data_IF_760058520739
#
_entry.id   IF_760058520739
#
_cell.length_a   1.000
_cell.length_b   1.000
_cell.length_c   1.000
_cell.angle_alpha   90.00
_cell.angle_beta   90.00
_cell.angle_gamma   90.00
#
_symmetry.space_group_name_H-M   'P 1'
#
loop_
_entity.id
_entity.type
_entity.pdbx_description
1 polymer ?
#
# COMPACT_ATOMS: atom_id res chain seq x y z
N UNK A 1 35.10 26.29 7.48
CA UNK A 1 34.16 26.50 6.51
C UNK A 1 34.48 25.73 5.43
N UNK A 2 32.89 25.54 5.36
CA UNK A 2 32.33 24.59 4.05
C UNK A 2 31.06 26.02 3.44
N UNK A 3 31.30 25.57 2.40
CA UNK A 3 30.55 26.31 1.07
C UNK A 3 29.65 25.10 0.86
N UNK A 4 28.26 25.85 0.54
CA UNK A 4 27.43 24.61 -0.02
C UNK A 4 26.85 25.83 -0.57
N UNK A 5 26.23 25.24 -1.66
CA UNK A 5 25.76 25.92 -2.74
C UNK A 5 24.30 25.06 -3.28
N UNK A 6 23.25 26.17 -3.49
CA UNK A 6 22.21 25.55 -3.82
C UNK A 6 21.25 26.76 -4.28
N UNK A 7 21.21 26.36 -5.52
CA UNK A 7 20.17 27.35 -6.01
C UNK A 7 20.84 28.54 -6.14
N UNK A 8 22.01 28.90 -6.60
CA UNK A 8 22.80 30.28 -6.20
C UNK A 8 22.61 30.83 -5.41
N UNK A 9 22.49 30.96 -4.22
CA UNK A 9 22.81 31.62 -2.81
C UNK A 9 23.92 31.34 -2.02
N UNK A 10 24.68 31.60 -1.73
CA UNK A 10 26.04 31.35 -0.79
C UNK A 10 25.33 31.99 0.54
N UNK A 11 25.77 30.91 1.45
CA UNK A 11 25.61 31.36 3.20
C UNK A 11 26.78 30.54 4.17
N UNK A 12 27.38 31.98 4.76
CA UNK A 12 28.71 31.21 5.47
C UNK A 12 28.34 31.06 7.25
N UNK A 13 28.81 30.29 7.39
CA UNK A 13 28.45 29.60 8.31
C UNK A 13 29.69 29.20 9.43
N UNK A 14 30.40 29.76 11.09
CA UNK A 14 30.99 29.73 11.67
C UNK A 14 31.01 28.83 12.69
N UNK A 15 31.71 27.62 13.12
CA UNK A 15 31.90 27.02 14.05
C UNK A 15 30.56 26.12 15.04
N UNK A 16 30.88 24.69 14.34
CA UNK A 16 30.06 23.92 14.85
C UNK A 16 30.46 23.06 15.62
N UNK A 17 29.55 22.94 17.00
CA UNK A 17 30.17 21.57 17.73
C UNK A 17 29.21 19.86 17.39
N UNK A 18 29.95 19.50 17.70
CA UNK A 18 29.56 17.84 16.98
C UNK A 18 28.18 17.42 17.82
N UNK A 19 27.05 17.27 16.99
CA UNK A 19 26.00 17.10 17.90
C UNK A 19 24.28 18.08 17.80
N UNK A 20 24.87 19.00 16.99
CA UNK A 20 23.54 19.74 16.69
C UNK A 20 23.02 19.58 15.35
N UNK A 21 21.90 19.34 15.21
CA UNK A 21 20.79 19.10 13.30
C UNK A 21 19.97 20.44 13.80
N UNK A 22 19.81 21.11 12.63
CA UNK A 22 19.61 22.21 12.19
C UNK A 22 18.26 21.85 11.68
N UNK A 23 16.87 22.57 11.33
CA UNK A 23 15.98 22.50 10.63
C UNK A 23 16.31 24.26 9.86
N UNK A 24 16.44 23.86 8.58
CA UNK A 24 15.99 25.22 7.77
C UNK A 24 14.57 25.22 7.37
N UNK A 25 13.81 26.58 7.66
CA UNK A 25 12.35 26.18 7.07
C UNK A 25 12.02 27.69 6.22
N UNK A 26 12.25 27.08 5.32
CA UNK A 26 11.49 28.38 3.85
C UNK A 26 10.19 28.65 3.65
N UNK A 27 10.22 29.58 3.45
CA UNK A 27 8.19 29.88 3.35
C UNK A 27 8.26 29.95 1.95
N UNK A 28 7.70 29.71 1.37
CA UNK A 28 7.27 29.90 -0.34
C UNK A 28 5.53 30.90 -0.05
N UNK A 29 5.49 31.28 -0.84
CA UNK A 29 3.93 32.10 -1.39
C UNK A 29 3.20 31.62 -2.06
N UNK A 30 2.34 31.33 -1.99
CA UNK A 30 0.96 30.94 -2.49
C UNK A 30 1.14 30.43 -3.95
N UNK A 31 0.56 28.78 -3.46
CA UNK A 31 -1.00 28.22 -4.41
C UNK A 31 -1.01 27.44 -3.66
N UNK A 32 -2.45 26.85 -3.34
CA UNK A 32 -2.89 25.39 -3.03
C UNK A 32 -2.80 24.47 -4.20
N UNK A 33 -2.60 23.00 -3.69
CA UNK A 33 -3.19 21.66 -3.79
C UNK A 33 -2.49 20.89 -3.92
N UNK A 34 -3.31 19.63 -3.04
CA UNK A 34 -2.64 18.42 -2.10
C UNK A 34 -1.84 17.90 -2.80
N UNK A 35 -0.18 17.08 -2.48
CA UNK A 35 -0.02 16.77 -2.26
C UNK A 35 0.41 15.51 -0.93
N UNK A 36 0.08 14.41 -1.21
CA UNK A 36 0.26 13.63 0.28
C UNK A 36 1.43 12.96 0.11
N UNK A 37 2.46 13.59 0.68
CA UNK A 37 3.52 12.85 1.18
C UNK A 37 3.65 12.59 2.60
N UNK A 38 3.56 11.81 2.97
CA UNK A 38 3.78 11.82 5.16
C UNK A 38 4.62 12.38 5.28
N UNK A 39 4.73 13.65 5.87
CA UNK A 39 5.05 14.24 7.33
C UNK A 39 4.92 15.51 7.30
N UNK A 40 3.60 16.09 8.44
CA UNK A 40 3.33 17.28 8.81
C UNK A 40 2.72 16.65 10.32
N UNK A 41 3.45 16.58 11.12
CA UNK A 41 3.22 17.17 12.54
C UNK A 41 3.12 18.63 12.20
N UNK A 42 2.10 19.42 12.83
CA UNK A 42 1.95 20.53 13.13
C UNK A 42 0.84 21.61 12.15
N UNK A 43 -0.60 21.41 12.65
CA UNK A 43 -2.32 22.22 12.32
C UNK A 43 -2.71 22.07 13.52
N UNK A 44 -2.61 22.53 14.59
CA UNK A 44 -3.36 22.19 15.52
C UNK A 44 -2.72 23.88 16.37
N UNK A 45 -3.46 25.00 16.05
CA UNK A 45 -4.08 26.25 16.90
C UNK A 45 -3.58 27.26 15.43
N UNK A 46 -4.78 28.00 15.44
CA UNK A 46 -5.61 28.90 15.10
C UNK A 46 -7.00 28.81 14.81
N UNK A 47 -7.25 29.82 15.65
CA UNK A 47 -9.10 29.74 15.37
C UNK A 47 -9.92 29.96 16.97
N UNK A 48 -9.18 30.39 17.87
CA UNK A 48 -10.28 30.45 19.04
C UNK A 48 -10.30 32.07 19.04
N UNK A 49 -11.44 33.14 18.70
CA UNK A 49 -11.67 33.77 19.05
C UNK A 49 -13.15 34.22 18.69
N UNK A 50 -13.95 34.88 19.45
CA UNK A 50 -15.12 35.05 19.07
C UNK A 50 -16.45 34.52 18.13
N UNK A 51 -17.03 33.80 18.59
CA UNK A 51 -18.79 34.47 19.34
C UNK A 51 -18.91 33.58 19.84
N UNK A 52 -19.79 34.17 21.36
CA UNK A 52 -20.55 33.78 22.50
C UNK A 52 -22.39 34.05 21.96
N UNK A 53 -22.90 33.09 23.06
CA UNK A 53 -24.18 33.29 23.44
C UNK A 53 -25.42 32.65 21.99
N UNK A 54 -26.26 31.34 22.18
CA UNK A 54 -26.40 31.12 23.45
C UNK A 54 -27.79 30.04 23.06
N UNK A 55 -27.87 28.73 23.85
CA UNK A 55 -29.12 27.78 24.41
C UNK A 55 -29.66 26.80 23.20
N UNK A 56 -30.06 25.43 23.03
CA UNK A 56 -30.35 24.26 24.38
C UNK A 56 -30.43 23.39 23.39
N UNK A 57 -29.69 22.22 24.20
CA UNK A 57 -30.06 20.75 23.87
C UNK A 57 -30.36 20.44 22.76
N UNK A 58 -29.76 19.04 22.66
CA UNK A 58 -29.55 17.23 22.48
C UNK A 58 -28.55 16.94 22.59
N UNK A 59 -28.04 16.21 23.44
CA UNK A 59 -26.80 15.71 23.76
C UNK A 59 -26.77 14.07 23.28
N UNK A 60 -26.41 13.85 21.28
CA UNK A 60 -26.01 12.93 21.21
C UNK A 60 -24.70 13.06 21.60
N UNK A 61 -23.83 12.85 22.19
CA UNK A 61 -22.32 12.25 22.12
C UNK A 61 -21.98 12.03 20.98
N UNK A 62 -21.38 12.95 19.64
CA UNK A 62 -20.44 12.83 18.34
C UNK A 62 -19.41 12.17 19.20
N UNK A 63 -18.80 11.28 19.29
CA UNK A 63 -17.51 10.71 19.81
C UNK A 63 -17.12 10.75 18.44
N UNK A 64 -15.82 11.58 17.96
CA UNK A 64 -15.32 11.93 16.13
C UNK A 64 -14.60 10.46 16.62
N UNK A 65 -14.38 9.73 15.32
CA UNK A 65 -13.80 8.45 14.87
C UNK A 65 -12.32 8.43 15.67
N UNK A 66 -11.72 10.04 15.26
CA UNK A 66 -10.34 10.35 16.06
C UNK A 66 -10.00 9.63 17.99
N UNK A 67 -11.42 9.80 18.75
CA UNK A 67 -11.36 9.66 19.94
C UNK A 67 -11.50 8.09 19.85
N UNK A 68 -12.31 6.98 19.25
CA UNK A 68 -12.65 5.67 19.11
C UNK A 68 -11.12 5.13 19.14
N UNK A 69 -10.77 5.52 18.01
CA UNK A 69 -8.80 5.24 17.37
C UNK A 69 -7.81 5.13 18.47
N UNK A 70 -8.22 6.52 19.16
CA UNK A 70 -7.30 7.25 20.48
C UNK A 70 -7.41 5.68 21.33
N UNK A 71 -8.75 5.82 22.10
CA UNK A 71 -8.94 4.88 23.22
C UNK A 71 -8.97 3.56 22.82
N UNK A 72 -8.58 2.72 21.11
CA UNK A 72 -8.39 1.26 21.40
C UNK A 72 -6.83 0.71 21.10
N UNK A 73 -6.16 1.71 20.64
CA UNK A 73 -4.91 1.62 20.63
C UNK A 73 -4.02 2.14 21.00
N UNK A 74 -4.26 2.94 22.46
CA UNK A 74 -3.30 3.44 23.47
C UNK A 74 -2.25 4.43 23.00
N UNK A 75 -2.14 5.11 21.92
CA UNK A 75 -1.42 5.96 20.96
C UNK A 75 -2.04 7.20 20.26
N UNK A 76 -1.55 8.35 20.13
CA UNK A 76 -2.00 9.47 19.11
C UNK A 76 -1.03 9.77 18.60
N UNK A 77 -0.45 9.82 17.48
CA UNK A 77 0.41 10.63 16.06
C UNK A 77 0.22 11.68 16.47
N UNK A 78 -1.27 12.68 16.15
CA UNK A 78 -0.65 13.62 16.80
C UNK A 78 -0.33 14.59 17.38
N UNK A 79 -0.20 14.12 18.72
CA UNK A 79 0.94 14.86 19.55
C UNK A 79 2.51 14.86 19.43
N UNK A 80 2.71 14.23 18.64
CA UNK A 80 4.39 13.87 18.35
C UNK A 80 5.39 13.58 19.29
N UNK A 81 5.26 13.37 19.93
CA UNK A 81 6.13 12.57 21.51
C UNK A 81 6.83 11.56 20.90
N UNK A 82 7.88 11.03 21.29
CA UNK A 82 8.67 10.01 20.87
C UNK A 82 8.10 8.57 21.43
N UNK A 83 7.35 8.55 22.50
CA UNK A 83 6.91 7.47 23.15
C UNK A 83 5.70 7.16 22.42
N UNK A 84 4.61 8.05 21.47
CA UNK A 84 3.31 7.78 20.83
C UNK A 84 3.93 6.98 19.54
N UNK A 85 5.29 7.88 18.80
CA UNK A 85 5.59 7.09 17.51
C UNK A 85 6.51 5.80 17.54
N UNK A 86 6.94 5.54 18.92
CA UNK A 86 7.50 3.96 19.31
C UNK A 86 6.39 3.22 19.83
N UNK A 87 5.30 3.28 19.81
CA UNK A 87 4.25 2.33 20.40
C UNK A 87 3.63 2.18 18.98
N UNK A 88 3.27 2.93 18.07
CA UNK A 88 2.98 3.05 16.32
C UNK A 88 3.68 2.23 15.79
N UNK A 89 5.23 2.34 15.65
CA UNK A 89 6.22 1.82 15.14
C UNK A 89 5.72 0.24 15.34
N UNK A 90 5.86 -0.30 17.15
CA UNK A 90 5.47 -1.38 17.49
C UNK A 90 4.01 -2.11 16.93
N UNK A 91 2.90 -1.36 17.38
CA UNK A 91 1.94 -1.89 16.72
C UNK A 91 1.86 -1.85 15.14
N UNK A 92 2.50 -1.04 14.37
CA UNK A 92 2.67 -1.81 12.53
C UNK A 92 3.35 -3.26 12.34
N UNK A 93 5.02 -2.99 13.28
CA UNK A 93 5.38 -4.63 13.18
C UNK A 93 4.59 -6.08 13.08
N UNK A 94 3.46 -5.75 13.55
CA UNK A 94 2.51 -7.06 13.88
C UNK A 94 1.64 -7.10 12.85
N UNK A 95 1.51 -6.21 11.57
CA UNK A 95 1.38 -6.86 10.42
C UNK A 95 2.35 -7.19 9.55
N UNK A 96 3.53 -6.86 9.85
CA UNK A 96 4.43 -7.62 8.93
C UNK A 96 4.43 -9.22 8.65
N UNK A 97 4.48 -9.53 7.09
CA UNK A 97 3.64 -10.87 6.97
C UNK A 97 3.72 -12.06 7.60
N UNK A 98 5.18 -12.10 8.01
CA UNK A 98 5.89 -13.23 9.14
C UNK A 98 4.82 -13.59 10.36
N UNK A 99 4.10 -12.66 10.82
CA UNK A 99 3.43 -12.99 11.82
C UNK A 99 1.80 -13.52 11.56
N UNK A 100 1.29 -13.13 10.40
CA UNK A 100 0.16 -13.82 10.05
C UNK A 100 -0.34 -14.64 8.83
N UNK A 101 0.83 -14.87 8.16
CA UNK A 101 0.67 -15.74 6.40
C UNK A 101 0.58 -17.19 7.46
N UNK A 102 1.29 -17.93 8.39
CA UNK A 102 0.72 -19.09 8.78
C UNK A 102 -0.78 -19.66 8.92
N UNK A 103 -1.47 -18.62 9.93
CA UNK A 103 -2.67 -19.17 10.11
C UNK A 103 -3.81 -18.79 8.73
N UNK A 104 -3.64 -18.60 7.33
CA UNK A 104 -4.47 -18.30 6.15
C UNK A 104 -3.60 -19.02 5.20
N UNK A 105 -2.80 -19.68 5.74
CA UNK A 105 -1.52 -20.88 4.64
C UNK A 105 -2.86 -21.35 3.38
N UNK A 106 -4.15 -21.81 3.87
CA UNK A 106 -4.77 -22.45 2.93
C UNK A 106 -5.59 -21.12 2.04
N UNK A 107 -5.93 -19.95 2.21
CA UNK A 107 -6.51 -19.02 1.61
C UNK A 107 -5.64 -18.22 1.63
N UNK A 108 -4.19 -18.01 1.68
CA UNK A 108 -3.05 -17.18 0.71
C UNK A 108 -2.80 -17.68 -0.16
N UNK A 109 -2.10 -16.86 -0.79
CA UNK A 109 -1.27 -17.55 -1.99
C UNK A 109 0.50 -18.11 -1.43
N UNK A 110 0.56 -19.35 -1.67
CA UNK A 110 1.34 -20.02 -1.39
C UNK A 110 2.61 -19.30 -1.53
N UNK A 111 3.45 -19.13 0.12
CA UNK A 111 4.68 -18.16 0.23
C UNK A 111 5.75 -19.02 1.04
N UNK A 112 6.54 -18.63 0.57
CA UNK A 112 8.23 -18.95 1.33
C UNK A 112 8.53 -17.41 1.82
N UNK A 113 9.88 -17.57 2.95
CA UNK A 113 10.38 -16.45 3.34
C UNK A 113 11.55 -16.63 3.36
N UNK A 114 12.82 -15.66 3.25
CA UNK A 114 14.28 -15.80 3.01
C UNK A 114 14.11 -14.39 3.96
N UNK A 115 15.43 -14.86 5.29
CA UNK A 115 15.88 -13.86 6.26
C UNK A 115 16.56 -12.95 5.29
N UNK A 116 16.27 -11.34 5.38
CA UNK A 116 17.22 -10.90 4.97
C UNK A 116 18.00 -10.09 6.63
N UNK A 117 19.45 -10.03 6.52
CA UNK A 117 20.17 -9.77 6.94
C UNK A 117 20.22 -8.28 7.87
N UNK A 118 20.61 -7.82 9.03
CA UNK A 118 21.15 -6.51 9.43
C UNK A 118 21.75 -5.49 8.41
N UNK A 119 22.65 -6.39 7.60
CA UNK A 119 23.80 -6.26 7.05
C UNK A 119 23.55 -6.14 5.62
N UNK A 120 22.64 -6.83 5.17
CA UNK A 120 21.62 -7.07 3.85
C UNK A 120 20.93 -5.36 3.29
N UNK A 121 19.91 -4.98 4.61
CA UNK A 121 19.33 -4.44 5.22
C UNK A 121 20.03 -2.84 4.90
N UNK A 122 21.21 -2.51 5.65
CA UNK A 122 21.81 -1.44 5.33
C UNK A 122 22.31 -1.58 4.10
N UNK A 123 23.24 -2.69 3.53
CA UNK A 123 23.49 -2.36 2.05
C UNK A 123 22.28 -1.95 0.72
N UNK A 124 20.85 -2.59 0.89
CA UNK A 124 19.88 -1.64 0.84
C UNK A 124 19.82 -0.65 0.21
N UNK A 125 19.62 0.12 1.50
CA UNK A 125 19.64 1.50 1.94
C UNK A 125 20.66 2.52 1.57
N UNK A 126 21.83 2.16 1.61
CA UNK A 126 23.14 2.54 0.78
C UNK A 126 23.15 2.31 -0.83
N UNK A 127 22.83 1.71 -1.05
CA UNK A 127 22.81 1.64 -2.72
C UNK A 127 22.00 2.27 -3.12
N UNK A 128 20.47 2.64 -2.88
CA UNK A 128 19.36 3.35 -3.18
C UNK A 128 19.97 4.98 -2.74
N UNK A 129 21.15 5.14 -1.65
CA UNK A 129 21.30 6.84 -1.54
C UNK A 129 22.34 6.84 -2.23
N UNK A 130 23.28 5.91 -3.16
CA UNK A 130 24.06 6.07 -3.54
C UNK A 130 23.26 6.54 -5.50
N UNK A 131 22.17 5.80 -5.78
CA UNK A 131 21.97 6.18 -7.02
C UNK A 131 21.39 7.46 -6.97
N UNK A 132 20.78 8.05 -5.42
CA UNK A 132 20.16 9.37 -5.55
C UNK A 132 21.59 10.39 -5.54
N UNK A 133 22.64 10.04 -5.15
CA UNK A 133 23.68 11.07 -5.42
C UNK A 133 24.49 11.31 -6.58
N UNK A 134 23.38 10.08 -7.75
CA UNK A 134 23.46 10.89 -9.18
C UNK A 134 24.72 9.19 -9.19
N UNK A 135 24.95 8.27 -8.57
CA UNK A 135 25.76 7.41 -9.08
C UNK A 135 25.17 6.29 -9.96
N UNK A 136 25.09 6.82 -11.20
CA UNK A 136 24.45 5.32 -12.40
C UNK A 136 25.75 4.06 -12.16
N UNK A 137 26.23 4.00 -12.06
CA UNK A 137 27.13 2.48 -12.13
C UNK A 137 25.76 1.77 -11.73
N UNK A 138 26.29 0.39 -12.80
CA UNK A 138 25.36 -0.60 -12.68
C UNK A 138 25.82 -1.23 -11.46
N UNK A 139 24.66 -1.44 -10.45
CA UNK A 139 24.91 -1.89 -9.63
C UNK A 139 24.92 -3.75 -9.25
N UNK A 140 25.79 -4.52 -9.42
CA UNK A 140 26.38 -5.52 -9.69
C UNK A 140 25.59 -6.29 -8.22
N UNK A 141 24.21 -6.73 -8.15
CA UNK A 141 23.47 -7.36 -7.19
C UNK A 141 24.24 -8.61 -6.79
N UNK A 142 25.17 -9.64 -7.44
CA UNK A 142 25.77 -11.06 -6.98
C UNK A 142 26.75 -10.13 -6.51
N UNK A 143 27.63 -9.12 -6.63
CA UNK A 143 28.77 -9.11 -5.81
C UNK A 143 28.46 -8.23 -4.35
N UNK A 144 27.13 -7.60 -4.46
CA UNK A 144 26.79 -6.54 -3.23
C UNK A 144 26.27 -7.45 -2.22
N UNK A 145 25.31 -8.61 -2.97
CA UNK A 145 24.59 -9.58 -1.96
C UNK A 145 24.71 -11.29 -2.94
N UNK A 146 26.10 -11.22 -2.63
CA UNK A 146 26.47 -12.88 -3.11
C UNK A 146 25.21 -13.96 -2.27
N UNK A 147 25.42 -14.49 -1.20
CA UNK A 147 24.89 -15.29 -0.39
C UNK A 147 22.86 -14.81 -0.63
N UNK A 148 22.67 -13.85 -0.17
CA UNK A 148 21.02 -13.24 0.12
C UNK A 148 20.58 -13.91 -1.80
N UNK A 149 21.34 -13.01 -2.70
CA UNK A 149 20.96 -13.23 -4.15
C UNK A 149 20.85 -15.16 -4.75
N UNK A 150 21.76 -15.75 -4.01
CA UNK A 150 21.78 -17.33 -4.26
C UNK A 150 20.46 -17.62 -3.28
N UNK A 151 20.55 -17.58 -2.41
CA UNK A 151 18.83 -17.91 -1.36
C UNK A 151 17.42 -17.99 -1.54
N UNK A 152 17.94 -16.47 -2.26
CA UNK A 152 16.27 -15.91 -2.70
C UNK A 152 16.51 -16.60 -4.43
N UNK A 153 17.16 -16.77 -5.00
CA UNK A 153 16.86 -17.47 -6.52
C UNK A 153 16.47 -19.19 -6.06
N UNK A 154 17.50 -19.88 -5.52
CA UNK A 154 17.13 -21.11 -4.30
C UNK A 154 14.89 -21.12 -4.36
N UNK A 155 14.87 -19.99 -3.17
CA UNK A 155 13.69 -19.89 -2.82
C UNK A 155 12.63 -19.68 -3.94
N UNK A 156 12.64 -18.65 -5.52
CA UNK A 156 12.24 -18.27 -5.94
C UNK A 156 11.83 -19.51 -7.52
N UNK A 157 13.27 -20.32 -7.50
CA UNK A 157 12.71 -21.65 -8.37
C UNK A 157 12.27 -22.58 -7.45
N UNK A 158 12.05 -22.78 -6.12
CA UNK A 158 10.98 -23.61 -5.45
C UNK A 158 9.66 -23.11 -5.68
N UNK A 159 9.10 -22.02 -5.73
CA UNK A 159 7.63 -21.50 -5.73
C UNK A 159 7.17 -21.41 -6.91
N UNK A 160 7.97 -21.09 -7.81
CA UNK A 160 8.06 -20.88 -9.28
C UNK A 160 7.59 -22.05 -10.14
N UNK A 161 6.42 -22.12 -10.88
CA UNK A 161 6.14 -23.38 -11.61
C UNK A 161 5.83 -22.88 -13.15
N UNK A 162 6.73 -24.03 -13.95
CA UNK A 162 6.96 -23.55 -15.58
C UNK A 162 7.51 -23.20 -16.06
N UNK A 163 7.53 -22.89 -17.07
CA UNK A 163 8.37 -21.94 -18.54
C UNK A 163 8.24 -20.44 -18.49
N UNK A 164 7.00 -20.12 -18.24
CA UNK A 164 6.96 -18.40 -18.10
C UNK A 164 6.28 -18.58 -16.50
N UNK A 165 7.32 -18.57 -15.58
CA UNK A 165 7.55 -18.53 -13.95
C UNK A 165 7.67 -17.38 -13.65
N UNK A 166 7.27 -16.89 -12.43
CA UNK A 166 7.68 -15.53 -12.01
C UNK A 166 6.92 -15.98 -10.57
N UNK A 167 7.76 -15.15 -9.48
CA UNK A 167 6.95 -14.97 -7.95
C UNK A 167 6.28 -13.46 -7.81
N UNK A 168 5.44 -13.38 -7.05
CA UNK A 168 5.54 -12.07 -6.27
C UNK A 168 6.45 -11.50 -5.45
N UNK A 169 7.04 -10.29 -5.10
CA UNK A 169 7.99 -10.78 -4.08
C UNK A 169 8.10 -9.08 -3.53
N UNK A 170 8.32 -9.35 -2.12
CA UNK A 170 8.12 -8.18 -1.43
C UNK A 170 8.74 -7.94 -0.03
N UNK A 171 8.96 -7.07 0.75
CA UNK A 171 9.64 -7.17 1.81
C UNK A 171 8.58 -7.82 2.97
N UNK A 172 9.23 -7.57 4.11
CA UNK A 172 7.79 -8.16 5.57
C UNK A 172 6.95 -7.19 5.02
N UNK A 173 7.04 -5.96 5.33
CA UNK A 173 6.20 -4.87 4.93
C UNK A 173 5.33 -4.71 3.68
N UNK A 174 6.40 -3.87 2.53
CA UNK A 174 6.14 -3.53 1.69
C UNK A 174 6.43 -4.04 0.25
N UNK A 175 5.92 -4.18 -0.55
CA UNK A 175 6.45 -4.38 -2.04
C UNK A 175 6.69 -2.79 -2.39
N UNK A 176 7.87 -3.53 -3.79
CA UNK A 176 8.10 -1.75 -4.43
C UNK A 176 7.65 -1.14 -5.37
N UNK A 177 6.36 -1.34 -5.19
CA UNK A 177 5.25 -0.81 -6.29
C UNK A 177 5.68 0.56 -6.77
N UNK A 178 6.29 1.54 -6.46
CA UNK A 178 7.45 2.82 -6.54
C UNK A 178 8.12 2.76 -7.98
N UNK A 179 8.48 2.02 -8.05
CA UNK A 179 9.60 1.63 -9.27
C UNK A 179 9.42 1.14 -10.54
N UNK A 180 9.45 1.28 -11.31
CA UNK A 180 9.33 0.57 -12.58
C UNK A 180 10.04 0.81 -13.73
N UNK A 181 10.58 -0.45 -14.60
CA UNK A 181 11.01 -0.39 -15.71
C UNK A 181 10.33 0.87 -17.02
N UNK A 182 10.51 1.58 -17.28
CA UNK A 182 10.01 2.25 -18.34
C UNK A 182 9.97 1.91 -19.72
N UNK A 183 10.60 0.92 -20.53
CA UNK A 183 10.41 0.16 -21.30
C UNK A 183 9.49 -0.56 -21.36
N UNK A 184 9.57 -1.79 -20.20
CA UNK A 184 8.17 -2.68 -19.54
C UNK A 184 7.21 -2.28 -19.70
N UNK A 185 7.16 -0.94 -18.50
CA UNK A 185 6.06 -0.42 -18.09
C UNK A 185 5.40 -0.20 -19.51
N UNK A 186 5.88 0.97 -20.64
CA UNK A 186 5.41 1.07 -21.54
C UNK A 186 4.74 0.49 -22.88
N UNK A 187 5.78 -1.25 -22.71
CA UNK A 187 5.46 -2.03 -23.71
C UNK A 187 3.98 -2.96 -22.75
N UNK A 188 3.59 -3.02 -21.70
CA UNK A 188 2.56 -3.85 -21.31
C UNK A 188 1.61 -3.02 -20.99
N UNK A 189 1.78 -1.73 -20.77
CA UNK A 189 0.48 -0.51 -21.11
C UNK A 189 0.25 -0.51 -22.40
N UNK A 190 1.01 -0.24 -23.54
CA UNK A 190 0.99 -0.36 -25.17
C UNK A 190 -0.47 -1.30 -25.51
N UNK A 191 0.21 -2.58 -25.18
CA UNK A 191 -0.26 -4.05 -25.66
C UNK A 191 -1.62 -3.98 -24.97
N UNK A 192 -2.06 -3.86 -23.13
CA UNK A 192 -3.23 -3.58 -23.32
C UNK A 192 -4.07 -2.86 -23.61
N UNK A 193 -3.52 -1.67 -23.96
CA UNK A 193 -4.32 -0.52 -24.27
C UNK A 193 -5.19 -0.54 -25.45
N UNK A 194 -4.04 -1.24 -26.49
CA UNK A 194 -4.53 -1.06 -27.59
C UNK A 194 -5.51 -2.48 -27.66
N UNK A 195 -5.50 -3.40 -26.93
CA UNK A 195 -6.48 -4.29 -27.09
C UNK A 195 -7.86 -4.11 -26.16
N UNK A 196 -7.70 -3.16 -25.47
CA UNK A 196 -9.51 -2.57 -24.29
C UNK A 196 -9.83 -2.25 -25.65
N UNK A 197 -9.16 -1.38 -27.05
CA UNK A 197 -10.16 -0.91 -28.03
C UNK A 197 -10.86 0.75 -27.58
N UNK A 198 -10.83 1.46 -26.45
CA UNK A 198 -11.42 2.26 -25.98
C UNK A 198 -10.71 3.32 -25.30
N UNK A 199 -10.88 4.63 -26.10
CA UNK A 199 -10.30 6.02 -26.15
C UNK A 199 -10.56 6.97 -24.90
N UNK A 200 -10.90 6.39 -23.65
CA UNK A 200 -11.41 6.69 -22.42
C UNK A 200 -10.15 6.76 -21.11
N UNK A 201 -10.25 7.67 -20.86
CA UNK A 201 -9.17 8.43 -19.12
C UNK A 201 -9.24 6.86 -18.45
N UNK A 202 -10.94 6.47 -18.38
CA UNK A 202 -10.64 5.24 -17.69
C UNK A 202 -9.94 3.58 -18.12
N UNK A 203 -9.77 3.65 -19.51
CA UNK A 203 -9.19 2.93 -20.58
C UNK A 203 -7.65 2.98 -19.88
N UNK A 204 -7.66 4.02 -20.04
CA UNK A 204 -5.93 4.29 -19.79
C UNK A 204 -5.83 3.47 -18.44
N UNK A 205 -6.58 4.02 -17.51
CA UNK A 205 -6.19 3.88 -16.12
C UNK A 205 -6.05 1.85 -15.86
N UNK A 206 -7.22 1.41 -16.51
CA UNK A 206 -7.06 0.03 -16.63
C UNK A 206 -6.20 -0.10 -16.93
N UNK A 207 -5.72 -0.17 -18.32
CA UNK A 207 -4.20 -0.60 -18.68
C UNK A 207 -2.92 -0.57 -18.45
N UNK A 208 -2.87 0.60 -17.73
CA UNK A 208 -1.94 0.85 -16.47
C UNK A 208 -2.20 -0.08 -15.43
N UNK A 209 -3.28 -0.41 -14.52
CA UNK A 209 -3.39 -1.15 -13.48
C UNK A 209 -2.66 -2.52 -14.16
N UNK A 210 -3.42 -3.17 -15.16
CA UNK A 210 -2.80 -4.69 -15.71
C UNK A 210 -1.16 -4.39 -16.31
N UNK A 211 -0.34 -3.06 -16.43
CA UNK A 211 1.21 -3.39 -16.41
C UNK A 211 1.72 -3.08 -15.23
N UNK A 212 0.64 -2.46 -14.36
CA UNK A 212 1.73 -2.17 -12.71
C UNK A 212 1.54 -3.44 -12.47
N UNK A 213 0.45 -4.42 -12.16
CA UNK A 213 0.79 -5.85 -11.70
C UNK A 213 1.61 -6.64 -12.43
N UNK A 214 1.46 -6.75 -14.06
CA UNK A 214 2.93 -7.29 -14.55
C UNK A 214 4.10 -7.25 -14.54
N UNK A 215 4.18 -5.88 -13.86
CA UNK A 215 5.73 -5.27 -13.52
C UNK A 215 6.26 -5.98 -12.02
N UNK A 216 5.60 -6.84 -11.45
CA UNK A 216 5.30 -7.24 -9.77
C UNK A 216 5.54 -8.51 -9.99
N UNK A 217 5.34 -9.32 -11.28
CA UNK A 217 6.07 -10.59 -11.51
C UNK A 217 7.58 -11.03 -12.07
N UNK A 218 8.18 -11.12 -10.55
CA UNK A 218 9.69 -11.11 -11.37
C UNK A 218 10.13 -12.40 -11.02
N UNK A 219 11.05 -12.50 -12.32
CA UNK A 219 11.22 -13.76 -12.92
C UNK A 219 12.97 -14.09 -12.29
N UNK A 220 13.71 -13.60 -11.86
CA UNK A 220 14.98 -14.34 -10.73
C UNK A 220 15.40 -13.12 -9.65
N UNK A 221 16.03 -13.43 -9.15
CA UNK A 221 16.35 -12.78 -7.60
C UNK A 221 17.22 -11.69 -8.25
N UNK A 222 17.95 -11.11 -9.09
CA UNK A 222 18.86 -10.58 -9.79
C UNK A 222 17.81 -9.03 -10.19
N UNK A 223 16.69 -9.41 -10.81
CA UNK A 223 15.37 -8.29 -11.03
C UNK A 223 14.91 -7.91 -9.66
N UNK A 224 14.49 -9.04 -8.88
CA UNK A 224 13.68 -8.64 -7.50
C UNK A 224 15.36 -7.58 -6.64
N UNK A 225 16.64 -8.04 -6.18
CA UNK A 225 17.42 -6.57 -5.67
C UNK A 225 17.24 -5.60 -6.66
N UNK A 226 17.30 -5.50 -8.24
CA UNK A 226 17.44 -4.13 -9.00
C UNK A 226 16.19 -3.54 -8.63
N UNK A 227 14.77 -3.99 -8.39
CA UNK A 227 13.96 -3.39 -7.86
C UNK A 227 13.98 -2.78 -6.40
N UNK A 228 14.48 -3.74 -5.73
CA UNK A 228 14.25 -3.29 -3.81
C UNK A 228 15.28 -1.91 -4.05
N UNK A 229 16.35 -2.10 -4.65
CA UNK A 229 17.34 -1.23 -4.55
C UNK A 229 17.10 0.27 -5.46
N UNK A 230 15.74 0.13 -6.14
CA UNK A 230 15.27 1.55 -6.77
C UNK A 230 13.87 2.13 -6.06
N UNK A 231 13.93 1.16 -5.10
CA UNK A 231 12.43 1.61 -4.09
C UNK A 231 12.67 2.55 -3.21
N UNK A 232 11.71 3.69 -2.98
CA UNK A 232 11.87 4.44 -2.10
C UNK A 232 11.44 3.61 -0.85
N UNK A 233 9.85 2.99 -1.15
CA UNK A 233 9.69 2.72 0.05
C UNK A 233 10.07 1.30 0.88
N UNK A 234 11.46 0.35 0.06
CA UNK A 234 12.09 0.13 0.58
C UNK A 234 13.00 0.35 0.97
N UNK A 235 13.89 1.87 0.49
CA UNK A 235 14.87 2.48 1.35
C UNK A 235 14.31 3.17 3.01
N UNK A 236 13.14 3.25 2.40
CA UNK A 236 12.20 3.98 3.67
C UNK A 236 12.04 3.06 4.65
N UNK A 237 11.54 1.84 4.30
CA UNK A 237 11.78 0.31 5.09
C UNK A 237 12.83 0.45 6.22
N UNK A 238 13.91 0.05 5.30
CA UNK A 238 15.01 0.02 5.62
C UNK A 238 15.85 0.92 6.52
N UNK A 239 15.49 2.08 6.45
CA UNK A 239 15.86 3.16 7.50
C UNK A 239 15.60 3.28 8.51
N UNK A 240 13.73 3.08 8.72
CA UNK A 240 13.28 2.88 10.04
C UNK A 240 13.75 1.45 10.49
N UNK A 241 13.84 0.58 9.82
CA UNK A 241 14.25 -0.69 10.71
C UNK A 241 15.78 -0.99 10.89
N UNK A 242 16.42 -0.09 10.60
CA UNK A 242 18.02 0.16 11.26
C UNK A 242 18.14 0.80 11.90
N UNK A 243 17.68 2.11 11.90
CA UNK A 243 17.54 3.34 13.27
C UNK A 243 16.65 2.60 14.59
N UNK A 244 16.03 1.71 14.17
CA UNK A 244 15.36 0.76 15.61
C UNK A 244 16.53 0.47 16.02
N UNK A 245 16.31 0.28 17.90
CA UNK A 245 17.71 -0.52 18.21
C UNK A 245 16.60 -1.90 18.82
N UNK A 246 15.81 -2.28 18.00
CA UNK A 246 14.57 -3.37 18.59
C UNK A 246 15.34 -4.23 18.02
N UNK A 247 15.08 -5.85 18.42
CA UNK A 247 15.31 -6.70 17.72
C UNK A 247 15.15 -7.02 15.76
N UNK A 248 15.89 -7.34 14.96
CA UNK A 248 16.05 -7.59 13.81
C UNK A 248 15.27 -8.46 12.76
N UNK A 249 14.10 -8.62 12.45
CA UNK A 249 13.61 -9.95 12.03
C UNK A 249 13.12 -9.81 10.53
N UNK A 250 13.87 -8.70 9.93
CA UNK A 250 13.19 -8.26 8.51
C UNK A 250 13.17 -9.90 7.48
N UNK A 251 12.49 -9.95 6.07
CA UNK A 251 12.39 -10.93 5.44
C UNK A 251 12.03 -10.77 4.03
N UNK A 252 12.61 -11.17 3.29
CA UNK A 252 12.60 -11.36 1.65
C UNK A 252 11.04 -12.63 1.53
N UNK A 253 9.79 -12.07 0.95
CA UNK A 253 8.85 -12.78 1.03
C UNK A 253 8.29 -13.23 -0.89
N UNK A 254 8.59 -14.50 -0.84
CA UNK A 254 8.21 -14.90 -2.36
C UNK A 254 6.97 -15.61 -2.01
N UNK A 255 6.10 -15.30 -2.97
CA UNK A 255 4.45 -15.68 -3.09
C UNK A 255 4.84 -16.35 -4.91
N UNK A 256 3.98 -17.34 -4.83
CA UNK A 256 3.53 -17.58 -5.84
C UNK A 256 2.80 -16.44 -7.11
N UNK A 257 2.93 -16.57 -8.12
CA UNK A 257 2.27 -15.81 -8.68
C UNK A 257 0.70 -16.20 -9.32
N UNK A 258 0.24 -15.28 -9.14
CA UNK A 258 -1.32 -16.13 -9.53
C UNK A 258 -2.21 -14.59 -10.46
N UNK A 259 -2.82 -15.12 -11.32
CA UNK A 259 -3.18 -14.06 -12.36
C UNK A 259 -4.68 -13.52 -11.61
N UNK A 260 -4.53 -12.43 -11.30
CA UNK A 260 -5.53 -11.73 -10.54
C UNK A 260 -6.10 -9.86 -11.62
N UNK A 261 -7.41 -9.81 -11.57
CA UNK A 261 -8.20 -9.28 -12.50
C UNK A 261 -7.72 -8.08 -11.71
N UNK A 262 -7.43 -6.86 -12.07
CA UNK A 262 -7.43 -5.36 -10.96
C UNK A 262 -8.88 -4.70 -10.66
N UNK A 263 -9.73 -5.30 -10.98
CA UNK A 263 -11.12 -5.16 -10.62
C UNK A 263 -11.45 -6.02 -9.52
N UNK A 264 -10.95 -6.95 -9.23
CA UNK A 264 -11.23 -8.41 -8.42
C UNK A 264 -10.12 -8.06 -7.22
N UNK A 265 -9.89 -6.65 -6.61
CA UNK A 265 -9.10 -6.77 -5.82
C UNK A 265 -10.47 -5.50 -4.40
N UNK A 266 -10.26 -6.04 -3.56
CA UNK A 266 -11.16 -5.47 -2.23
C UNK A 266 -10.13 -5.22 -1.23
N UNK A 267 -10.62 -3.89 -0.28
CA UNK A 267 -10.14 -3.66 0.98
C UNK A 267 -10.97 -4.55 1.49
N UNK A 268 -11.09 -5.01 2.99
CA UNK A 268 -12.52 -5.06 3.69
C UNK A 268 -11.76 -4.70 5.44
N UNK A 269 -12.30 -4.36 5.93
CA UNK A 269 -12.00 -3.10 7.55
C UNK A 269 -13.14 -4.13 8.70
N UNK A 270 -12.15 -4.60 9.33
CA UNK A 270 -12.25 -5.69 10.20
C UNK A 270 -12.51 -4.74 11.93
N UNK A 271 -12.65 -4.52 12.24
CA UNK A 271 -13.10 -4.03 13.59
C UNK A 271 -13.81 -4.27 14.83
N UNK A 272 -13.26 -4.67 16.03
CA UNK A 272 -13.89 -5.84 17.03
C UNK A 272 -14.59 -6.98 16.69
N UNK A 273 -13.73 -7.61 15.65
CA UNK A 273 -14.30 -9.00 15.46
C UNK A 273 -15.09 -8.75 14.29
N UNK A 274 -15.56 -8.08 13.75
CA UNK A 274 -16.78 -7.72 12.77
C UNK A 274 -16.25 -7.11 11.78
N UNK A 275 -17.03 -7.95 10.18
CA UNK A 275 -16.93 -7.01 9.08
C UNK A 275 -17.74 -5.93 9.21
N UNK A 276 -16.93 -4.46 8.62
CA UNK A 276 -17.77 -3.45 8.82
C UNK A 276 -17.98 -2.89 7.53
N UNK A 277 -16.84 -2.61 6.66
CA UNK A 277 -16.79 -1.73 5.44
C UNK A 277 -16.19 -2.83 4.39
N UNK A 278 -16.10 -3.25 3.23
CA UNK A 278 -15.90 -3.24 1.84
C UNK A 278 -15.65 -2.12 0.71
N UNK A 279 -14.47 -2.16 0.46
CA UNK A 279 -13.84 -0.85 -0.93
C UNK A 279 -13.29 -1.69 -1.84
N UNK A 280 -13.55 -1.38 -3.36
CA UNK A 280 -13.04 -1.77 -4.33
C UNK A 280 -11.63 -1.35 -3.96
N UNK A 281 -10.31 -1.99 -4.66
CA UNK A 281 -9.31 -1.89 -4.10
C UNK A 281 -8.59 -0.39 -5.20
N UNK A 282 -9.36 -0.56 -6.34
CA UNK A 282 -8.73 0.20 -7.28
C UNK A 282 -9.65 1.44 -7.32
N UNK A 283 -9.73 2.03 -6.65
CA UNK A 283 -10.90 2.97 -6.23
C UNK A 283 -10.83 4.01 -6.90
N UNK A 284 -9.86 4.57 -8.22
CA UNK A 284 -9.98 5.66 -9.20
C UNK A 284 -10.87 5.03 -10.74
N UNK A 285 -11.25 3.84 -10.23
CA UNK A 285 -11.34 2.91 -11.61
C UNK A 285 -12.58 2.47 -11.59
N UNK A 286 -13.21 2.81 -12.81
CA UNK A 286 -15.05 2.27 -12.80
C UNK A 286 -14.77 1.12 -13.70
N UNK A 287 -15.07 -0.65 -13.07
CA UNK A 287 -15.19 -1.59 -13.97
C UNK A 287 -17.07 -2.05 -14.03
N UNK A 288 -17.23 -1.77 -15.62
CA UNK A 288 -18.91 -2.39 -16.06
C UNK A 288 -19.24 -3.86 -14.99
N UNK A 289 -18.27 -4.71 -15.28
CA UNK A 289 -18.70 -6.07 -14.47
C UNK A 289 -18.46 -5.83 -13.05
N UNK A 290 -17.81 -5.23 -12.56
CA UNK A 290 -17.69 -4.95 -10.89
C UNK A 290 -18.87 -4.24 -10.71
N UNK A 291 -19.57 -3.63 -11.12
CA UNK A 291 -20.46 -2.52 -10.70
C UNK A 291 -21.68 -3.22 -11.24
N UNK A 292 -21.79 -4.39 -12.00
CA UNK A 292 -22.71 -5.15 -12.23
C UNK A 292 -23.03 -6.40 -11.44
N UNK A 293 -22.44 -7.00 -10.45
CA UNK A 293 -21.97 -7.86 -9.80
C UNK A 293 -22.05 -7.62 -8.62
N UNK A 294 -22.11 -6.36 -7.97
CA UNK A 294 -21.99 -5.57 -6.67
C UNK A 294 -22.40 -6.51 -5.48
N UNK A 295 -23.87 -7.02 -5.70
CA UNK A 295 -24.30 -7.65 -4.33
C UNK A 295 -24.11 -9.40 -4.11
N UNK A 296 -23.50 -9.78 -5.40
CA UNK A 296 -23.14 -11.04 -5.77
C UNK A 296 -21.71 -11.01 -4.59
N UNK A 297 -20.61 -10.48 -5.39
CA UNK A 297 -19.55 -10.17 -4.65
C UNK A 297 -19.46 -9.94 -3.57
N UNK A 298 -20.67 -9.07 -2.95
CA UNK A 298 -20.66 -8.50 -1.29
C UNK A 298 -21.04 -9.74 -0.67
N UNK A 299 -21.93 -10.20 -1.21
CA UNK A 299 -22.31 -11.80 -0.58
C UNK A 299 -21.32 -12.93 -0.26
N UNK A 300 -20.65 -12.70 -1.46
CA UNK A 300 -19.78 -14.08 -1.56
C UNK A 300 -17.75 -13.38 -0.62
N UNK A 301 -17.32 -12.21 -0.56
CA UNK A 301 -17.15 -11.57 0.73
C UNK A 301 -17.24 -12.06 2.14
N UNK A 302 -18.17 -11.24 2.10
CA UNK A 302 -18.96 -11.36 3.44
C UNK A 302 -18.69 -13.12 4.30
N UNK A 303 -19.46 -13.78 2.69
CA UNK A 303 -19.10 -15.50 3.60
C UNK A 303 -17.79 -15.70 3.84
N UNK A 304 -17.36 -15.72 2.49
CA UNK A 304 -15.56 -16.01 2.90
C UNK A 304 -14.54 -15.24 4.41
N UNK A 305 -14.78 -14.30 4.53
CA UNK A 305 -14.47 -13.35 5.63
C UNK A 305 -15.02 -13.64 6.56
N UNK A 306 -16.25 -13.81 6.91
CA UNK A 306 -16.93 -14.30 8.93
C UNK A 306 -16.83 -15.78 8.87
N UNK A 307 -16.86 -16.54 7.48
CA UNK A 307 -17.29 -18.20 7.36
C UNK A 307 -15.77 -18.75 7.96
N UNK A 308 -14.02 -18.05 7.07
CA UNK A 308 -13.03 -18.26 6.98
C UNK A 308 -12.16 -18.18 7.78
N UNK A 309 -11.98 -16.84 6.99
CA UNK A 309 -10.34 -15.96 7.05
C UNK A 309 -10.83 -15.53 8.56
N UNK A 310 -12.06 -14.75 9.35
CA UNK A 310 -11.87 -14.10 10.04
C UNK A 310 -11.66 -15.27 11.71
N UNK A 311 -11.94 -16.32 11.80
CA UNK A 311 -12.05 -17.66 12.60
C UNK A 311 -10.28 -17.85 12.55
N UNK A 312 -9.67 -17.65 11.54
CA UNK A 312 -8.40 -17.88 11.59
C UNK A 312 -7.70 -16.81 12.38
N UNK A 313 -7.67 -16.01 11.78
CA UNK A 313 -7.49 -14.48 12.60
C UNK A 313 -7.80 -14.04 14.38
N UNK A 314 -8.72 -14.40 15.00
CA UNK A 314 -9.39 -14.43 15.77
C UNK A 314 -8.16 -14.80 16.56
N UNK A 315 -8.14 -13.24 17.90
CA UNK A 315 -7.20 -13.12 18.94
C UNK A 315 -5.87 -12.85 18.39
N UNK A 316 -5.48 -12.79 17.17
CA UNK A 316 -3.92 -12.78 16.07
C UNK A 316 -3.64 -11.17 16.55
N UNK A 317 -4.81 -10.55 16.12
CA UNK A 317 -4.29 -8.83 16.21
C UNK A 317 -4.85 -8.32 17.41
N UNK A 318 -4.18 -7.14 18.00
CA UNK A 318 -5.14 -6.66 19.05
C UNK A 318 -6.38 -6.41 19.14
N UNK A 319 -7.52 -6.37 19.94
CA UNK A 319 -9.03 -6.15 19.73
C UNK A 319 -9.75 -6.82 18.21
N UNK A 320 -8.59 -7.47 17.90
CA UNK A 320 -9.13 -7.87 16.23
C UNK A 320 -9.49 -7.21 15.26
N UNK A 321 -8.91 -6.12 15.15
CA UNK A 321 -8.93 -4.66 14.73
C UNK A 321 -8.04 -4.48 13.53
N UNK A 322 -8.34 -5.05 12.21
CA UNK A 322 -7.52 -5.00 11.06
C UNK A 322 -8.31 -4.69 9.79
N UNK A 323 -7.14 -4.90 9.29
CA UNK A 323 -7.60 -4.11 7.71
C UNK A 323 -7.05 -5.19 6.29
N UNK A 324 -7.97 -5.94 5.89
CA UNK A 324 -7.42 -7.52 5.17
C UNK A 324 -7.87 -6.99 3.62
N UNK A 325 -6.95 -6.74 2.62
CA UNK A 325 -7.13 -6.92 1.29
C UNK A 325 -6.97 -8.41 0.93
N UNK A 326 -7.99 -8.49 -0.64
CA UNK A 326 -8.64 -9.79 -0.67
C UNK A 326 -8.55 -9.81 -2.35
N UNK A 327 -8.51 -10.73 -3.36
CA UNK A 327 -8.06 -10.53 -4.28
C UNK A 327 -9.10 -12.24 -4.99
N UNK A 328 -9.83 -12.01 -5.96
CA UNK A 328 -10.86 -12.77 -6.55
C UNK A 328 -10.11 -13.30 -7.82
N UNK A 329 -9.55 -15.06 -7.76
CA UNK A 329 -9.06 -15.45 -9.07
C UNK A 329 -10.51 -15.84 -10.22
N UNK A 330 -9.75 -15.50 -11.24
CA UNK A 330 -10.80 -15.59 -11.91
C UNK A 330 -10.44 -16.46 -13.38
N UNK A 331 -11.31 -17.62 -14.10
CA UNK A 331 -11.18 -18.34 -14.60
C UNK A 331 -10.54 -17.54 -15.84
N UNK A 332 -9.53 -19.12 -16.42
CA UNK A 332 -8.27 -18.32 -17.38
C UNK A 332 -8.84 -17.81 -18.41
N UNK A 333 -9.85 -18.24 -19.11
CA UNK A 333 -10.43 -17.67 -20.02
C UNK A 333 -10.92 -16.30 -19.92
N UNK A 334 -11.07 -15.26 -18.92
CA UNK A 334 -11.26 -13.98 -18.55
C UNK A 334 -10.06 -13.21 -19.01
N UNK A 335 -10.30 -12.11 -20.26
CA UNK A 335 -9.21 -11.65 -20.77
C UNK A 335 -9.61 -10.12 -20.53
N UNK A 336 -8.12 -9.02 -20.43
CA UNK A 336 -8.63 -7.47 -19.45
C UNK A 336 -9.72 -6.92 -20.33
N UNK A 337 -10.27 -6.89 -22.02
CA UNK A 337 -11.34 -6.25 -22.53
C UNK A 337 -12.67 -6.85 -21.90
N UNK A 338 -12.48 -8.36 -21.09
CA UNK A 338 -14.07 -8.14 -20.17
C UNK A 338 -14.13 -7.34 -19.27
N UNK A 339 -13.33 -6.97 -18.52
CA UNK A 339 -13.52 -5.66 -17.93
C UNK A 339 -14.11 -4.78 -18.05
N UNK A 340 -14.45 -3.89 -19.01
CA UNK A 340 -15.15 -3.14 -19.96
C UNK A 340 -16.64 -3.34 -20.10
N UNK A 341 -17.18 -4.84 -19.61
CA UNK A 341 -18.31 -5.43 -20.31
C UNK A 341 -19.36 -5.81 -18.69
N UNK A 342 -20.23 -5.42 -18.94
CA UNK A 342 -21.32 -5.91 -18.05
C UNK A 342 -21.70 -7.02 -17.94
N UNK A 343 -20.30 -8.09 -17.09
CA UNK A 343 -21.02 -9.49 -17.25
C UNK A 343 -21.25 -10.38 -16.29
N UNK A 344 -21.83 -11.33 -16.01
CA UNK A 344 -22.09 -11.46 -14.64
C UNK A 344 -20.93 -12.69 -14.33
N UNK A 345 -20.33 -13.02 -12.81
CA UNK A 345 -19.24 -13.46 -12.71
C UNK A 345 -19.37 -15.17 -11.89
N UNK A 346 -20.58 -15.22 -11.74
CA UNK A 346 -20.57 -16.25 -10.62
C UNK A 346 -19.82 -17.81 -11.02
N UNK A 347 -19.98 -18.22 -12.72
CA UNK A 347 -19.63 -18.86 -13.20
C UNK A 347 -18.11 -18.54 -13.54
N UNK A 348 -17.31 -17.56 -13.50
CA UNK A 348 -15.54 -17.25 -13.66
C UNK A 348 -15.14 -17.43 -12.26
N UNK A 349 -15.72 -17.45 -11.28
CA UNK A 349 -14.89 -17.29 -9.40
C UNK A 349 -14.09 -18.74 -9.58
N UNK A 350 -12.82 -18.72 -9.20
CA UNK A 350 -11.80 -20.13 -9.19
C UNK A 350 -11.56 -19.75 -7.21
N UNK A 351 -10.89 -19.11 -6.98
CA UNK A 351 -10.59 -19.08 -5.51
C UNK A 351 -10.73 -17.30 -5.01
N UNK A 352 -10.69 -17.30 -3.46
CA UNK A 352 -10.75 -15.91 -2.98
C UNK A 352 -8.96 -16.14 -1.86
N UNK A 353 -8.27 -15.12 -2.61
CA UNK A 353 -7.32 -15.35 -1.78
C UNK A 353 -6.76 -14.06 -0.90
N UNK A 354 -6.50 -14.18 0.60
CA UNK A 354 -5.69 -13.06 1.44
C UNK A 354 -4.60 -12.90 0.86
N UNK A 355 -4.51 -11.30 0.38
CA UNK A 355 -3.95 -10.88 -0.01
C UNK A 355 -2.82 -9.88 0.43
N UNK A 356 -2.67 -8.95 1.61
CA UNK A 356 -2.24 -8.86 2.97
C UNK A 356 -3.55 -7.99 4.09
N UNK A 357 -2.86 -8.19 5.49
CA UNK A 357 -3.25 -7.88 6.47
C UNK A 357 -2.53 -6.39 6.62
N UNK A 358 -3.26 -5.47 6.56
CA UNK A 358 -2.96 -4.18 7.22
C UNK A 358 -3.43 -3.60 8.45
N UNK A 359 -2.10 -2.77 9.14
CA UNK A 359 -3.49 -1.76 10.09
C UNK A 359 -4.26 -1.18 9.93
N UNK A 360 -5.27 -1.27 11.38
CA UNK A 360 -6.72 -0.66 11.35
C UNK A 360 -6.13 0.79 11.91
N UNK A 361 -5.26 1.62 10.83
CA UNK A 361 -5.08 2.83 11.18
C UNK A 361 -5.30 3.57 10.23
N UNK A 362 -5.12 5.08 10.17
CA UNK A 362 -5.43 6.33 9.19
C UNK A 362 -4.04 6.34 7.92
N UNK A 363 -2.92 5.64 8.25
CA UNK A 363 -2.29 5.31 7.80
C UNK A 363 -2.20 4.58 6.30
N UNK A 364 -2.96 3.50 6.55
CA UNK A 364 -3.48 2.54 5.81
C UNK A 364 -4.89 3.27 4.75
N UNK A 365 -4.39 3.63 3.72
CA UNK A 365 -5.53 4.20 2.49
C UNK A 365 -7.06 3.57 2.59
N UNK A 366 -7.57 4.40 2.91
CA UNK A 366 -9.10 3.85 2.75
C UNK A 366 -10.31 3.86 1.64
N UNK A 367 -9.26 3.76 0.59
CA UNK A 367 -9.91 3.76 -0.86
C UNK A 367 -10.90 4.47 -0.84
N UNK A 368 -12.48 4.10 -0.69
CA UNK A 368 -13.59 4.82 -1.33
C UNK A 368 -14.52 5.19 -0.23
N UNK A 369 -13.48 5.19 0.98
CA UNK A 369 -13.74 5.71 2.31
C UNK A 369 -12.58 6.48 3.01
N UNK A 370 -13.73 7.70 3.64
CA UNK A 370 -12.50 8.27 4.66
C UNK A 370 -12.86 7.87 5.89
N UNK A 371 -11.26 8.13 6.39
CA UNK A 371 -11.38 7.56 7.82
C UNK A 371 -12.09 8.98 9.06
N UNK A 372 -11.75 9.79 8.44
CA UNK A 372 -12.92 11.10 9.03
C UNK A 372 -14.08 11.32 8.68
N UNK A 373 -14.56 11.04 7.46
CA UNK A 373 -15.98 10.99 6.91
C UNK A 373 -17.12 10.11 7.30
N UNK A 374 -16.27 8.68 7.13
CA UNK A 374 -16.98 7.48 7.36
C UNK A 374 -16.67 6.86 8.19
N UNK A 375 -16.24 7.17 9.23
CA UNK A 375 -15.99 6.93 10.72
C UNK A 375 -17.24 5.51 10.98
N UNK A 376 -18.64 6.50 10.83
CA UNK A 376 -19.15 5.47 11.45
C UNK A 376 -19.68 4.46 10.88
N UNK A 377 -19.37 4.17 9.30
CA UNK A 377 -18.91 3.15 8.52
C UNK A 377 -17.92 1.94 8.99
N UNK A 378 -16.75 2.42 9.04
CA UNK A 378 -15.51 1.77 9.63
C UNK A 378 -15.29 1.41 10.74
N UNK A 379 -16.05 2.10 11.71
CA UNK A 379 -15.59 1.47 13.24
C UNK A 379 -16.94 1.26 13.88
N UNK A 380 -18.05 0.91 12.65
CA UNK A 380 -19.34 1.08 13.54
C UNK A 380 -19.85 1.91 14.06
N UNK A 381 -21.76 2.91 14.04
CA UNK A 381 -22.01 2.86 14.67
C UNK A 381 -22.76 1.64 15.00
N UNK A 382 -22.59 1.67 16.52
CA UNK A 382 -23.53 0.18 17.19
C UNK A 382 -24.98 0.17 16.49
N UNK A 383 -25.58 0.18 15.68
CA UNK A 383 -26.95 0.07 15.30
C UNK A 383 -27.26 -0.61 13.97
N UNK A 384 -26.02 -0.14 12.81
CA UNK A 384 -26.35 -1.23 11.83
C UNK A 384 -25.58 -2.10 11.91
N UNK A 385 -26.54 -3.15 11.74
CA UNK A 385 -26.06 -4.85 11.29
C UNK A 385 -25.35 -5.01 9.87
N UNK A 386 -25.84 -4.73 8.93
CA UNK A 386 -25.23 -4.70 7.56
C UNK A 386 -23.63 -4.44 7.02
N UNK A 387 -22.88 -4.77 6.81
CA UNK A 387 -21.36 -4.30 6.44
C UNK A 387 -21.67 -3.52 4.74
N UNK A 388 -21.15 -2.83 4.85
CA UNK A 388 -21.23 -1.25 3.96
C UNK A 388 -20.42 -1.85 3.13
N UNK A 389 -20.41 -2.00 1.47
CA UNK A 389 -19.63 -1.96 0.52
C UNK A 389 -19.69 -0.89 -0.28
N UNK A 390 -18.42 -0.41 -0.87
CA UNK A 390 -18.77 0.63 -1.93
C UNK A 390 -17.64 0.57 -3.05
N UNK A 391 -18.13 0.56 -4.06
CA UNK A 391 -17.57 0.19 -5.37
C UNK A 391 -17.73 1.67 -6.25
N UNK A 392 -17.23 1.89 -7.36
CA UNK A 392 -17.27 3.20 -8.36
C UNK A 392 -18.33 2.47 -9.27
N UNK A 393 -19.22 3.66 -8.86
CA UNK A 393 -20.58 3.23 -10.68
C UNK A 393 -20.01 4.02 -11.93
N UNK A 394 -19.18 5.24 -11.88
CA UNK A 394 -19.05 5.73 -12.92
C UNK A 394 -17.41 6.23 -12.88
N UNK A 395 -16.73 6.35 -14.16
CA UNK A 395 -15.41 7.12 -14.33
C UNK A 395 -15.22 7.97 -13.31
N UNK A 396 -14.07 8.30 -12.85
CA UNK A 396 -13.53 9.34 -12.12
C UNK A 396 -13.44 10.33 -13.15
N UNK A 397 -13.27 11.93 -12.91
CA UNK A 397 -13.01 12.82 -13.37
C UNK A 397 -11.46 12.98 -13.16
N UNK A 398 -10.89 13.16 -14.35
CA UNK A 398 -9.43 13.26 -14.15
C UNK A 398 -8.83 12.59 -12.74
N UNK A 399 -9.00 11.36 -12.83
CA UNK A 399 -8.11 10.27 -12.04
C UNK A 399 -6.74 10.07 -12.42
N UNK A 400 -6.33 10.92 -14.21
CA UNK A 400 -5.13 10.36 -14.21
C UNK A 400 -4.69 11.55 -13.79
N UNK A 401 -4.55 13.05 -13.72
CA UNK A 401 -4.10 13.94 -12.89
C UNK A 401 -3.62 13.63 -11.37
N UNK A 402 -3.91 12.63 -10.50
CA UNK A 402 -3.99 11.69 -9.32
C UNK A 402 -2.30 10.98 -9.59
N UNK A 403 -2.13 10.22 -11.08
CA UNK A 403 -0.53 9.51 -11.74
C UNK A 403 0.58 10.22 -11.25
N UNK A 404 1.23 10.16 -10.87
CA UNK A 404 2.49 10.73 -11.18
C UNK A 404 3.95 10.32 -11.64
N UNK A 405 4.94 10.53 -11.87
CA UNK A 405 5.91 10.04 -12.48
C UNK A 405 6.01 9.57 -13.50
N UNK A 406 6.95 8.50 -13.83
CA UNK A 406 6.92 7.45 -15.07
C UNK A 406 5.72 7.28 -15.44
N UNK A 407 4.57 6.76 -14.74
CA UNK A 407 3.01 5.93 -14.89
C UNK A 407 2.67 7.39 -15.98
N UNK A 408 2.35 8.53 -15.10
CA UNK A 408 1.65 9.73 -15.75
C UNK A 408 2.70 10.20 -17.11
N UNK A 409 3.79 10.02 -17.60
CA UNK A 409 4.20 10.15 -18.47
C UNK A 409 4.08 9.03 -19.96
N UNK A 410 3.61 8.29 -19.62
CA UNK A 410 3.61 6.86 -19.93
C UNK A 410 1.84 7.44 -20.57
N UNK A 411 1.21 7.72 -19.78
CA UNK A 411 -0.57 8.17 -19.71
C UNK A 411 -0.79 8.82 -20.60
N UNK A 412 0.03 10.25 -20.60
CA UNK A 412 0.01 11.57 -21.13
C UNK A 412 0.15 10.92 -22.69
N UNK A 413 1.67 10.38 -23.01
CA UNK A 413 1.98 10.26 -24.29
C UNK A 413 1.33 8.76 -25.31
N UNK A 414 0.60 8.44 -24.44
CA UNK A 414 -0.62 7.43 -25.50
C UNK A 414 -1.96 7.86 -25.78
#
# INVERSE_FOLDING_TARGET
>A
FVFISFAGIQVQVKNLDPGSFFFLSYKTNNRCENAMSFLNVNLLAAGRENLAKKQVERRSANITGDKLLITRRQFNLGAGDASNINEYQKYILLFNLENWWHQLEDVTFETRVVELSRENGRKLRESYDKLQKGDNSKVNVSNVFPELHQRLQECMLVVSTGEKSGCFVKTSSRSAKDFADEGYLRGAFGKTYKRLNEKSENAKLIAMSYASMELLKMKNSRQVLENFIRSERIWHDMHLALAQNQVWNECIVVRKWVNIEPDMEFRCFVYAGKLTAISQYRHLIYFPRLHKNEKFLKDTIVEFLENTLMKKLNGVFPQDDYIVDLAIELSADIKPENCLRPMALDASMEKIWAVEVNPFYETTDACLFSWNKDASSILMNTEKTNTAMRIRTLPAKGATSLVYGIWKDILVRA
#
